data_IF_009496385457
#
_entry.id   IF_009496385457
#
_cell.length_a   1.000
_cell.length_b   1.000
_cell.length_c   1.000
_cell.angle_alpha   90.00
_cell.angle_beta   90.00
_cell.angle_gamma   90.00
#
_symmetry.space_group_name_H-M   'P 1'
#
loop_
_entity.id
_entity.type
_entity.pdbx_description
1 polymer ?
#
# COMPACT_ATOMS: atom_id res chain seq x y z
N UNK A 1 -35.54 -7.42 -49.57
CA UNK A 1 -33.97 -7.41 -49.96
C UNK A 1 -33.15 -6.04 -49.33
N UNK A 2 -32.89 -5.73 -48.07
CA UNK A 2 -32.09 -4.49 -48.02
C UNK A 2 -30.91 -5.08 -47.91
N UNK A 3 -30.19 -4.57 -49.05
CA UNK A 3 -28.35 -4.10 -48.78
C UNK A 3 -28.13 -2.70 -48.00
N UNK A 4 -27.82 -3.67 -46.76
CA UNK A 4 -26.96 -2.76 -45.54
C UNK A 4 -25.79 -2.73 -46.08
N UNK A 5 -25.44 -1.63 -46.64
CA UNK A 5 -24.07 -1.76 -47.09
C UNK A 5 -23.49 -0.63 -45.78
N UNK A 6 -22.06 -1.21 -45.57
CA UNK A 6 -21.30 -0.68 -44.51
C UNK A 6 -21.00 0.76 -44.40
N UNK A 7 -21.59 1.37 -44.19
CA UNK A 7 -20.89 3.09 -44.27
C UNK A 7 -19.38 3.20 -43.47
N UNK A 8 -18.27 3.07 -44.65
CA UNK A 8 -16.78 3.11 -45.06
C UNK A 8 -16.83 4.83 -44.31
N UNK A 9 -16.86 4.85 -43.19
CA UNK A 9 -15.93 6.56 -42.83
C UNK A 9 -14.31 6.95 -43.16
N UNK A 10 -14.50 7.81 -43.68
CA UNK A 10 -13.60 8.06 -44.37
C UNK A 10 -12.39 8.66 -43.22
N UNK A 11 -10.64 8.59 -43.22
CA UNK A 11 -9.95 9.16 -42.31
C UNK A 11 -10.47 10.27 -41.96
N UNK A 12 -10.98 11.70 -42.82
CA UNK A 12 -11.00 12.47 -42.75
C UNK A 12 -12.60 13.06 -42.11
N UNK A 13 -13.32 12.17 -41.55
CA UNK A 13 -14.23 12.50 -41.43
C UNK A 13 -14.27 11.61 -40.06
N UNK A 14 -13.62 10.52 -39.79
CA UNK A 14 -13.40 10.80 -38.75
C UNK A 14 -12.68 11.68 -37.53
N UNK A 15 -11.69 12.48 -38.15
CA UNK A 15 -11.37 13.48 -37.46
C UNK A 15 -12.67 14.50 -37.18
N UNK A 16 -13.23 14.91 -38.20
CA UNK A 16 -14.14 15.73 -38.55
C UNK A 16 -14.64 15.93 -37.34
N UNK A 17 -15.26 14.44 -37.20
CA UNK A 17 -16.13 13.66 -36.03
C UNK A 17 -15.36 13.99 -34.57
N UNK A 18 -14.18 13.42 -34.75
CA UNK A 18 -13.47 13.62 -33.28
C UNK A 18 -13.13 15.12 -33.00
N UNK A 19 -13.09 16.12 -33.86
CA UNK A 19 -12.92 17.40 -33.37
C UNK A 19 -14.30 18.22 -33.15
N UNK A 20 -15.34 17.80 -33.82
CA UNK A 20 -17.01 17.89 -33.08
C UNK A 20 -17.48 17.08 -31.69
N UNK A 21 -16.98 16.20 -31.73
CA UNK A 21 -17.19 15.57 -30.08
C UNK A 21 -16.49 16.19 -28.97
N UNK A 22 -15.33 16.25 -29.45
CA UNK A 22 -14.43 17.01 -28.50
C UNK A 22 -15.25 18.76 -28.15
N UNK A 23 -15.56 19.45 -29.12
CA UNK A 23 -16.30 20.47 -29.06
C UNK A 23 -17.36 20.68 -28.21
N UNK A 24 -18.28 19.22 -28.20
CA UNK A 24 -19.33 19.28 -27.67
C UNK A 24 -18.89 18.86 -26.33
N UNK A 25 -18.35 17.95 -25.77
CA UNK A 25 -18.05 17.84 -25.22
C UNK A 25 -17.47 19.13 -23.61
N UNK A 26 -16.79 20.04 -24.20
CA UNK A 26 -16.40 21.63 -23.77
C UNK A 26 -17.70 22.03 -23.53
N UNK A 27 -19.23 21.90 -24.30
CA UNK A 27 -20.26 22.61 -23.69
C UNK A 27 -20.90 22.04 -22.71
N UNK A 28 -20.64 20.61 -22.18
CA UNK A 28 -21.50 20.13 -21.11
C UNK A 28 -20.65 20.45 -20.45
N UNK A 29 -21.10 21.63 -19.56
CA UNK A 29 -20.36 21.98 -18.16
C UNK A 29 -19.56 20.96 -17.36
N UNK A 30 -18.81 20.99 -17.74
CA UNK A 30 -17.67 19.74 -16.14
C UNK A 30 -18.44 20.18 -14.54
N UNK A 31 -19.14 21.33 -14.64
CA UNK A 31 -20.20 21.24 -13.41
C UNK A 31 -21.42 20.26 -13.10
N UNK A 32 -21.27 19.37 -13.56
CA UNK A 32 -22.33 18.07 -13.77
C UNK A 32 -21.98 17.11 -13.48
N UNK A 33 -21.02 16.37 -13.43
CA UNK A 33 -20.11 15.83 -12.14
C UNK A 33 -19.67 16.44 -11.00
N UNK A 34 -20.86 16.69 -10.13
CA UNK A 34 -21.10 17.35 -9.12
C UNK A 34 -19.86 16.47 -8.19
N UNK A 35 -19.15 17.24 -8.08
CA UNK A 35 -18.11 16.78 -6.72
C UNK A 35 -19.01 16.24 -5.95
N UNK A 36 -18.56 14.55 -5.47
CA UNK A 36 -20.04 13.90 -4.41
C UNK A 36 -19.48 15.14 -3.60
N UNK A 37 -20.77 15.59 -2.80
CA UNK A 37 -20.91 16.67 -1.47
C UNK A 37 -19.80 15.99 -1.02
N UNK A 38 -18.50 16.60 -0.30
CA UNK A 38 -17.56 16.67 0.51
C UNK A 38 -18.08 15.80 1.55
N UNK A 39 -17.87 14.27 2.00
CA UNK A 39 -17.38 13.93 3.00
C UNK A 39 -16.38 14.13 3.61
N UNK A 40 -15.63 15.14 4.67
CA UNK A 40 -15.08 15.87 5.12
C UNK A 40 -13.39 15.39 4.65
N UNK A 41 -12.92 15.66 3.97
CA UNK A 41 -11.02 14.85 3.55
C UNK A 41 -11.27 14.88 2.35
N UNK A 42 -12.31 14.00 1.69
CA UNK A 42 -11.85 13.65 0.21
C UNK A 42 -12.13 15.50 -0.34
N UNK A 43 -11.17 15.39 -1.69
CA UNK A 43 -10.89 16.56 -2.64
C UNK A 43 -9.83 17.54 -2.00
N UNK A 44 -9.06 16.70 -0.61
CA UNK A 44 -7.94 17.77 0.01
C UNK A 44 -6.75 16.54 -0.12
N UNK A 45 -6.55 15.85 -1.13
CA UNK A 45 -5.40 15.70 -1.98
C UNK A 45 -4.22 16.35 -1.95
N UNK A 46 -3.04 15.66 -1.23
CA UNK A 46 -1.50 16.31 -1.50
C UNK A 46 -1.66 16.63 -2.77
N UNK A 47 -0.76 17.91 -3.06
CA UNK A 47 -0.12 18.92 -4.07
C UNK A 47 0.68 17.80 -4.12
N UNK A 48 1.42 17.05 -5.21
CA UNK A 48 2.27 16.09 -5.60
C UNK A 48 3.36 16.75 -6.16
N UNK A 49 3.04 18.44 -5.94
CA UNK A 49 4.64 19.02 -6.36
C UNK A 49 5.11 19.97 -4.64
N UNK A 50 4.50 19.83 -3.94
CA UNK A 50 4.39 20.47 -2.53
C UNK A 50 4.39 18.99 -1.82
N UNK A 51 5.49 17.96 -1.39
CA UNK A 51 5.51 17.52 -0.37
C UNK A 51 4.43 17.45 0.63
N UNK A 52 4.08 18.51 1.19
CA UNK A 52 3.42 18.66 2.61
C UNK A 52 1.78 17.88 2.88
N UNK A 53 2.14 17.12 3.56
CA UNK A 53 0.66 16.03 4.04
C UNK A 53 -0.50 17.31 5.13
N UNK A 54 -1.53 17.78 4.41
CA UNK A 54 -2.43 18.48 4.71
C UNK A 54 -3.35 18.38 6.07
N UNK A 55 -3.01 16.95 6.48
CA UNK A 55 -3.59 16.45 7.77
C UNK A 55 -2.37 16.15 8.67
N UNK A 56 -3.67 16.25 10.04
CA UNK A 56 -2.43 16.02 11.12
C UNK A 56 -1.79 14.58 11.58
N UNK A 57 -0.57 14.32 11.80
CA UNK A 57 -0.47 12.30 12.30
C UNK A 57 -1.03 12.37 13.41
N UNK A 58 -1.88 10.80 13.78
CA UNK A 58 -1.86 9.94 14.74
C UNK A 58 -1.77 9.44 15.96
N UNK A 59 -0.41 8.67 15.29
CA UNK A 59 0.42 8.08 16.32
C UNK A 59 0.61 8.87 17.13
N UNK A 60 0.70 8.69 18.62
CA UNK A 60 1.30 8.90 19.30
C UNK A 60 2.56 8.98 19.73
N UNK A 61 3.62 9.34 20.30
CA UNK A 61 5.27 9.11 19.99
C UNK A 61 5.61 7.38 20.41
N UNK A 62 4.36 7.09 21.68
CA UNK A 62 5.07 5.69 22.18
C UNK A 62 4.10 4.89 20.99
N UNK A 63 3.13 4.56 20.21
CA UNK A 63 2.44 4.36 19.57
C UNK A 63 3.69 3.70 18.28
N UNK A 64 4.24 5.48 17.82
CA UNK A 64 4.94 5.40 16.76
C UNK A 64 6.08 4.38 17.03
N UNK A 65 7.06 4.41 18.14
CA UNK A 65 7.88 3.71 19.17
C UNK A 65 7.63 2.12 18.72
N UNK A 66 6.15 1.60 19.02
CA UNK A 66 5.90 0.54 18.37
C UNK A 66 5.57 -0.07 17.57
N UNK A 67 5.38 0.99 16.40
CA UNK A 67 5.26 0.71 15.39
C UNK A 67 6.08 0.58 14.41
N UNK A 68 7.24 1.18 14.65
CA UNK A 68 8.70 1.14 14.70
C UNK A 68 9.43 -0.07 14.64
N UNK A 69 9.36 -0.32 16.06
CA UNK A 69 9.79 -2.04 16.56
C UNK A 69 9.32 -3.25 15.81
N UNK A 70 7.34 -3.08 15.43
CA UNK A 70 7.18 -4.13 14.33
C UNK A 70 7.56 -4.15 13.13
N UNK A 71 7.82 -3.21 12.80
CA UNK A 71 8.19 -2.76 11.21
C UNK A 71 9.33 -3.83 10.90
N UNK A 72 10.72 -3.26 12.01
CA UNK A 72 11.61 -3.77 12.02
C UNK A 72 11.95 -5.23 12.13
N UNK A 73 10.54 -6.01 12.76
CA UNK A 73 10.57 -7.44 13.03
C UNK A 73 10.03 -8.17 11.58
N UNK A 74 9.17 -7.19 11.01
CA UNK A 74 8.34 -7.76 9.69
C UNK A 74 10.02 -7.48 8.65
N UNK A 75 10.24 -6.62 8.79
CA UNK A 75 11.54 -6.43 7.58
C UNK A 75 12.73 -6.11 8.41
N UNK A 76 13.45 -6.84 8.56
CA UNK A 76 14.97 -6.71 9.65
C UNK A 76 15.62 -5.86 8.44
N UNK A 77 17.13 -5.15 9.27
CA UNK A 77 18.14 -5.38 8.45
C UNK A 77 18.74 -6.16 8.16
N UNK A 78 19.34 -6.41 6.99
CA UNK A 78 20.14 -7.87 6.52
C UNK A 78 21.66 -7.11 6.03
N UNK A 79 22.63 -8.37 5.63
CA UNK A 79 23.48 -7.72 4.98
C UNK A 79 23.41 -7.16 3.37
N UNK A 80 22.28 -6.81 2.99
CA UNK A 80 21.83 -6.64 1.38
C UNK A 80 20.96 -5.40 1.38
N UNK A 81 20.04 -5.13 2.95
CA UNK A 81 19.09 -4.13 2.51
C UNK A 81 18.77 -3.74 4.26
N UNK A 82 18.65 -1.96 4.43
CA UNK A 82 18.49 -1.72 5.79
C UNK A 82 17.00 -2.40 5.80
N UNK A 83 16.56 -1.97 7.34
CA UNK A 83 15.50 -2.34 8.06
C UNK A 83 14.71 -1.81 7.83
N UNK A 84 13.26 -1.66 7.49
CA UNK A 84 11.71 -0.97 7.52
C UNK A 84 12.13 0.48 7.85
N UNK A 85 12.57 0.87 9.36
CA UNK A 85 12.57 1.55 9.81
C UNK A 85 13.44 2.65 9.47
N UNK A 86 14.66 2.48 8.96
CA UNK A 86 15.63 3.08 8.11
C UNK A 86 15.16 3.98 6.98
N UNK A 87 14.27 3.61 6.55
CA UNK A 87 13.95 3.82 4.51
C UNK A 87 12.27 4.84 5.23
N UNK A 88 12.32 4.87 6.45
CA UNK A 88 10.99 5.73 7.02
C UNK A 88 9.53 5.00 6.66
N UNK A 89 9.36 3.86 6.84
CA UNK A 89 7.92 3.39 6.87
C UNK A 89 7.48 3.14 7.92
N UNK A 90 8.03 3.51 9.04
CA UNK A 90 6.42 4.29 9.91
C UNK A 90 5.79 5.23 10.13
N UNK A 91 6.75 6.22 9.35
CA UNK A 91 6.40 7.43 8.82
C UNK A 91 5.17 6.97 7.68
N UNK A 92 5.28 6.14 7.01
CA UNK A 92 4.42 6.35 5.77
C UNK A 92 3.20 5.96 6.46
N UNK A 93 3.34 4.89 7.39
CA UNK A 93 1.90 4.22 7.78
C UNK A 93 1.53 5.37 9.16
N UNK A 94 1.72 6.20 9.67
CA UNK A 94 1.58 7.18 10.43
C UNK A 94 0.46 7.84 9.68
N UNK A 95 1.43 8.47 8.21
CA UNK A 95 0.49 9.39 7.08
C UNK A 95 -0.85 8.28 6.50
N UNK A 96 -0.32 6.91 5.99
CA UNK A 96 -1.56 6.23 5.75
C UNK A 96 -2.71 6.41 6.71
N UNK A 97 -2.54 6.06 7.51
CA UNK A 97 -3.46 5.84 8.65
C UNK A 97 -4.38 7.29 9.20
N UNK A 98 -3.43 8.45 9.32
CA UNK A 98 -4.01 9.69 9.54
C UNK A 98 -4.65 10.25 8.28
N UNK A 99 -4.26 9.90 7.23
CA UNK A 99 -5.58 10.09 5.59
C UNK A 99 -7.06 10.37 6.17
N UNK A 100 -7.91 11.51 5.37
CA UNK A 100 -9.44 11.52 5.80
C UNK A 100 -10.03 10.34 4.99
N UNK A 101 -9.71 9.56 4.32
CA UNK A 101 -10.79 8.76 3.35
C UNK A 101 -11.32 7.12 3.80
N UNK A 102 -12.03 6.95 3.86
CA UNK A 102 -12.88 6.01 3.92
C UNK A 102 -11.92 4.52 4.18
N UNK A 103 -11.24 4.13 3.57
CA UNK A 103 -10.33 2.87 3.71
C UNK A 103 -9.49 3.06 4.77
N UNK A 104 -8.75 4.29 4.77
CA UNK A 104 -7.54 4.41 5.86
C UNK A 104 -8.10 5.23 7.20
N UNK A 105 -9.11 5.37 7.35
CA UNK A 105 -9.92 5.27 8.58
C UNK A 105 -10.42 3.92 9.01
N UNK A 106 -11.05 3.13 8.12
CA UNK A 106 -11.19 1.95 8.66
C UNK A 106 -9.79 1.35 9.18
N UNK A 107 -8.50 1.01 8.37
CA UNK A 107 -7.16 1.20 8.64
C UNK A 107 -6.34 1.19 10.01
N UNK A 108 -7.28 2.84 10.19
CA UNK A 108 -6.78 3.49 11.34
C UNK A 108 -6.89 2.74 12.57
N UNK A 109 -8.34 2.52 12.54
CA UNK A 109 -9.06 1.49 13.76
C UNK A 109 -7.92 0.70 14.05
N UNK A 110 -8.00 -0.39 13.17
CA UNK A 110 -7.32 -1.87 13.16
C UNK A 110 -6.17 -1.69 13.70
N UNK A 111 -5.74 -0.99 13.39
CA UNK A 111 -3.79 -0.56 13.58
C UNK A 111 -3.65 0.27 14.97
N UNK A 112 -4.61 1.33 15.15
CA UNK A 112 -4.58 1.42 16.89
C UNK A 112 -4.81 0.41 17.60
N UNK A 113 -5.80 -0.16 17.51
CA UNK A 113 -6.65 -1.68 18.52
C UNK A 113 -5.42 -2.26 18.23
N UNK A 114 -4.81 -2.81 17.10
CA UNK A 114 -3.48 -3.79 17.37
C UNK A 114 -1.97 -3.42 18.12
N UNK A 115 -1.41 -2.09 17.72
CA UNK A 115 -0.27 -1.76 18.49
C UNK A 115 -0.58 -1.51 20.14
N UNK A 116 -1.94 -1.27 20.94
CA UNK A 116 -2.27 -1.50 22.24
C UNK A 116 -2.21 -2.56 22.38
N UNK A 117 -3.19 -3.61 21.81
CA UNK A 117 -2.71 -4.99 22.05
C UNK A 117 -1.30 -5.53 21.81
N UNK A 118 -0.64 -5.02 21.12
CA UNK A 118 0.98 -5.92 21.25
C UNK A 118 1.45 -5.27 22.10
N UNK A 119 1.55 -3.71 22.86
CA UNK A 119 2.01 -3.54 24.44
C UNK A 119 1.34 -4.23 25.34
N UNK A 120 -0.18 -4.69 25.39
CA UNK A 120 -0.73 -5.11 26.53
C UNK A 120 0.09 -6.23 26.54
N UNK A 121 0.04 -7.22 25.75
CA UNK A 121 0.31 -8.33 25.53
C UNK A 121 1.71 -8.90 26.00
N UNK A 122 2.66 -7.42 25.57
CA UNK A 122 4.15 -7.54 26.15
C UNK A 122 4.12 -7.44 27.60
N UNK A 123 3.63 -6.47 27.88
CA UNK A 123 3.51 -6.32 29.70
C UNK A 123 2.95 -7.52 30.09
N UNK A 124 2.17 -8.38 29.85
CA UNK A 124 1.73 -9.83 30.63
C UNK A 124 2.45 -10.22 30.48
N UNK A 125 3.13 -11.26 29.42
CA UNK A 125 4.37 -11.76 29.40
C UNK A 125 5.68 -11.63 29.87
N UNK A 126 6.10 -10.27 29.77
CA UNK A 126 7.15 -9.79 29.84
C UNK A 126 7.72 -8.91 30.73
N UNK A 127 6.86 -7.98 31.06
CA UNK A 127 6.64 -6.60 32.55
C UNK A 127 7.18 -5.50 31.44
N UNK A 128 7.40 -5.53 30.16
CA UNK A 128 7.86 -4.36 29.53
C UNK A 128 7.09 -3.79 28.06
N UNK A 129 6.84 -2.82 27.26
CA UNK A 129 6.25 -2.32 26.11
C UNK A 129 7.09 -3.21 25.17
N UNK A 130 6.61 -3.12 24.03
CA UNK A 130 7.02 -4.39 22.63
C UNK A 130 8.19 -3.76 22.21
N UNK A 131 8.23 -2.27 22.19
CA UNK A 131 9.21 -1.36 21.39
C UNK A 131 10.81 -1.85 22.68
N UNK A 132 10.79 -2.30 23.68
CA UNK A 132 11.56 -2.25 24.66
C UNK A 132 12.05 -3.98 24.74
N UNK A 133 10.97 -5.20 24.24
CA UNK A 133 11.97 -5.80 24.45
C UNK A 133 12.69 -6.15 23.17
N UNK A 134 13.79 -7.40 23.39
CA UNK A 134 14.69 -7.57 22.88
C UNK A 134 14.00 -8.57 21.66
N UNK A 135 14.49 -8.24 20.16
CA UNK A 135 14.41 -8.95 19.37
C UNK A 135 13.30 -10.66 19.06
N UNK A 136 13.72 -11.29 19.81
CA UNK A 136 13.97 -12.95 20.11
C UNK A 136 12.13 -13.03 21.06
N UNK A 137 11.89 -11.98 21.89
CA UNK A 137 10.61 -11.59 22.31
C UNK A 137 9.35 -11.29 21.69
N UNK A 138 10.26 -9.85 21.12
CA UNK A 138 8.73 -9.68 19.99
C UNK A 138 8.74 -10.29 18.94
N UNK A 139 9.43 -11.13 18.38
CA UNK A 139 9.31 -12.50 17.03
C UNK A 139 8.08 -13.30 18.20
N UNK A 140 8.49 -13.83 19.51
CA UNK A 140 7.61 -14.70 20.02
C UNK A 140 5.97 -14.14 19.72
N UNK A 141 6.22 -13.11 20.40
CA UNK A 141 4.31 -12.43 20.10
C UNK A 141 3.99 -12.52 18.69
N UNK A 142 5.18 -12.45 17.65
CA UNK A 142 4.29 -11.80 16.23
C UNK A 142 4.42 -13.56 15.77
N UNK A 143 5.19 -14.48 16.53
CA UNK A 143 5.10 -15.78 15.65
C UNK A 143 3.11 -16.32 16.01
N UNK A 144 2.78 -16.23 17.21
CA UNK A 144 1.59 -16.39 17.37
C UNK A 144 0.11 -15.49 16.97
N UNK A 145 0.85 -14.11 16.15
CA UNK A 145 -0.59 -13.59 14.97
C UNK A 145 0.06 -13.68 13.77
N UNK A 146 1.08 -14.42 13.21
CA UNK A 146 1.84 -14.15 11.99
C UNK A 146 0.27 -14.69 10.84
N UNK A 147 -0.38 -15.68 11.33
CA UNK A 147 -0.90 -16.65 10.20
C UNK A 147 -2.07 -16.66 10.71
N UNK A 148 -3.35 -15.98 10.71
CA UNK A 148 -4.96 -16.15 10.78
C UNK A 148 -5.47 -17.60 11.06
N UNK A 149 -5.22 -18.71 10.25
CA UNK A 149 -5.82 -19.96 9.82
C UNK A 149 -5.33 -20.49 11.14
N UNK A 150 -3.97 -20.49 11.68
CA UNK A 150 -3.61 -20.93 12.68
C UNK A 150 -3.50 -20.33 14.03
N UNK A 151 -3.67 -18.81 14.07
CA UNK A 151 -3.69 -18.44 15.74
C UNK A 151 -4.86 -18.39 16.07
N UNK A 152 -4.36 -18.59 17.46
CA UNK A 152 -5.40 -19.34 18.64
C UNK A 152 -6.34 -18.23 18.72
N UNK A 153 -7.71 -18.72 19.08
CA UNK A 153 -9.43 -17.75 18.70
C UNK A 153 -9.06 -16.86 19.67
N UNK A 154 -8.46 -16.47 20.74
CA UNK A 154 -8.20 -15.29 21.39
C UNK A 154 -7.28 -14.26 20.69
N UNK A 155 -6.41 -14.91 19.74
CA UNK A 155 -5.40 -13.96 19.11
C UNK A 155 -6.28 -14.04 17.98
N UNK A 156 -7.44 -13.70 17.27
CA UNK A 156 -7.79 -14.13 16.17
C UNK A 156 -7.88 -12.32 15.56
N UNK A 157 -8.05 -11.51 16.37
CA UNK A 157 -7.75 -10.23 15.85
C UNK A 157 -6.39 -9.40 16.01
N UNK A 158 -6.14 -10.07 16.64
CA UNK A 158 -4.16 -9.51 16.63
C UNK A 158 -3.80 -9.79 15.04
N UNK A 159 -3.72 -11.22 14.85
CA UNK A 159 -4.16 -11.94 13.82
C UNK A 159 -4.25 -11.24 12.42
N UNK A 160 -5.27 -10.66 12.65
CA UNK A 160 -5.89 -9.71 11.14
C UNK A 160 -5.53 -8.09 11.40
N UNK A 161 -4.88 -7.44 12.09
CA UNK A 161 -3.62 -6.81 12.64
C UNK A 161 -2.36 -6.72 11.94
N UNK A 162 -2.06 -8.04 12.64
CA UNK A 162 -0.51 -8.21 11.80
C UNK A 162 -1.16 -8.36 10.46
N UNK A 163 -1.31 -9.35 9.82
CA UNK A 163 -1.64 -9.28 8.34
C UNK A 163 -1.80 -7.69 7.56
N UNK A 164 -2.79 -6.89 8.34
CA UNK A 164 -2.93 -5.88 7.37
C UNK A 164 -1.34 -4.58 8.21
N UNK A 165 -0.86 -4.99 8.97
CA UNK A 165 0.00 -4.11 9.25
C UNK A 165 1.21 -4.77 8.09
N UNK A 166 1.63 -5.94 8.30
CA UNK A 166 2.67 -6.70 7.25
C UNK A 166 2.48 -5.82 5.92
N UNK A 167 1.04 -6.12 4.88
CA UNK A 167 1.00 -5.70 3.95
C UNK A 167 1.73 -3.99 3.78
N UNK A 168 1.12 -3.24 4.91
CA UNK A 168 1.28 -2.06 4.95
C UNK A 168 2.79 -1.69 4.83
N UNK A 169 3.15 -2.24 5.94
CA UNK A 169 5.17 -2.43 5.99
C UNK A 169 5.58 -2.57 4.51
N UNK A 170 5.22 -3.55 3.80
CA UNK A 170 5.79 -4.59 2.61
C UNK A 170 5.28 -3.15 1.71
N UNK A 171 4.09 -2.53 1.91
CA UNK A 171 3.98 -1.25 0.60
C UNK A 171 4.70 -0.43 0.55
N UNK A 172 5.17 0.28 1.80
CA UNK A 172 5.83 1.19 2.26
C UNK A 172 7.50 0.85 1.76
N UNK A 173 7.60 -0.71 2.22
CA UNK A 173 9.22 -0.42 2.08
C UNK A 173 9.61 -0.98 0.37
N UNK A 174 8.89 -1.93 -0.33
CA UNK A 174 9.25 -2.26 -1.64
C UNK A 174 8.61 -0.94 -2.75
N UNK A 175 8.04 -0.06 -2.32
CA UNK A 175 8.13 1.64 -3.15
C UNK A 175 9.01 2.26 -2.76
N UNK A 176 10.06 2.36 -1.92
CA UNK A 176 11.51 3.12 -1.58
C UNK A 176 12.47 2.10 -2.67
N UNK A 177 13.54 3.72 -2.80
CA UNK A 177 14.66 3.22 -3.53
C UNK A 177 15.23 1.87 -3.03
N UNK A 178 15.25 1.82 -1.82
CA UNK A 178 16.12 0.73 -1.33
C UNK A 178 15.48 -0.74 -1.19
N UNK A 179 14.23 -0.75 -1.21
CA UNK A 179 13.43 -1.85 -1.37
C UNK A 179 12.81 -2.23 -3.03
N UNK A 180 12.86 -1.38 -4.09
CA UNK A 180 13.19 -1.88 -5.15
C UNK A 180 14.60 -2.46 -5.20
N UNK A 181 15.47 -1.61 -5.05
CA UNK A 181 16.94 -2.52 -5.35
C UNK A 181 17.14 -4.01 -4.98
N UNK A 182 16.01 -4.11 -3.36
CA UNK A 182 16.54 -5.35 -2.95
C UNK A 182 15.78 -6.37 -3.77
N UNK A 183 14.55 -6.13 -3.85
CA UNK A 183 13.76 -7.30 -5.37
C UNK A 183 14.39 -6.70 -6.52
N UNK A 184 15.37 -6.32 -6.71
CA UNK A 184 15.84 -6.16 -8.38
C UNK A 184 14.84 -5.90 -9.43
N UNK A 185 13.90 -4.91 -8.71
CA UNK A 185 13.31 -3.96 -10.05
C UNK A 185 13.25 -3.37 -10.57
N UNK A 186 13.42 -3.56 -11.76
CA UNK A 186 14.27 -2.34 -12.84
C UNK A 186 13.05 -1.72 -13.71
N UNK A 187 11.80 -1.74 -13.15
CA UNK A 187 10.47 -1.11 -14.08
C UNK A 187 10.45 -1.53 -15.52
N UNK A 188 9.21 -0.82 -16.02
CA UNK A 188 9.11 -1.17 -17.68
C UNK A 188 9.49 -0.59 -18.26
N UNK A 189 10.71 -1.47 -18.63
CA UNK A 189 12.06 -0.97 -19.86
C UNK A 189 11.09 -1.40 -21.48
N UNK A 190 10.59 -0.47 -22.30
CA UNK A 190 10.31 -1.09 -23.64
C UNK A 190 11.28 -1.86 -24.69
N UNK A 191 10.87 -3.05 -24.54
CA UNK A 191 11.37 -3.83 -25.24
C UNK A 191 11.26 -4.54 -26.86
N UNK A 192 11.99 -4.09 -27.54
CA UNK A 192 11.52 -4.29 -28.80
C UNK A 192 11.18 -5.56 -29.71
N UNK A 193 11.01 -6.56 -28.82
CA UNK A 193 10.24 -7.56 -28.72
C UNK A 193 10.68 -8.69 -27.65
N UNK A 194 9.14 -9.25 -27.33
CA UNK A 194 9.02 -10.04 -25.99
C UNK A 194 10.25 -11.48 -26.12
N UNK A 195 11.11 -11.46 -26.04
CA UNK A 195 11.46 -13.03 -26.76
C UNK A 195 11.34 -14.06 -25.53
N UNK A 196 10.29 -13.78 -24.25
CA UNK A 196 9.89 -14.69 -23.59
C UNK A 196 11.11 -15.02 -22.00
N UNK A 197 10.53 -16.02 -21.59
CA UNK A 197 11.50 -15.89 -19.85
C UNK A 197 12.83 -16.55 -20.64
N UNK A 198 13.94 -16.35 -20.10
CA UNK A 198 15.43 -17.19 -20.39
C UNK A 198 15.20 -18.67 -20.40
N UNK A 199 15.75 -19.42 -20.80
CA UNK A 199 15.69 -20.78 -21.19
C UNK A 199 16.05 -21.79 -19.45
N UNK A 200 16.85 -21.57 -18.45
CA UNK A 200 17.29 -21.14 -17.00
C UNK A 200 15.86 -21.69 -16.52
N UNK A 201 15.05 -20.28 -16.74
CA UNK A 201 13.64 -20.52 -16.05
C UNK A 201 12.74 -21.44 -16.52
N UNK A 202 12.49 -21.46 -17.70
CA UNK A 202 11.99 -22.73 -18.02
C UNK A 202 12.14 -24.19 -17.40
N UNK A 203 13.35 -24.89 -17.90
CA UNK A 203 13.97 -25.56 -16.95
C UNK A 203 13.86 -25.75 -15.68
N UNK A 204 13.75 -24.69 -14.67
CA UNK A 204 13.10 -24.43 -13.06
C UNK A 204 12.02 -24.86 -13.07
N UNK A 205 11.01 -24.22 -14.30
CA UNK A 205 9.96 -24.39 -13.96
C UNK A 205 9.09 -25.72 -14.18
N UNK A 206 10.12 -26.54 -15.40
CA UNK A 206 9.48 -27.40 -15.99
C UNK A 206 9.00 -28.04 -16.61
N UNK A 207 8.53 -26.46 -17.48
CA UNK A 207 8.34 -25.99 -19.17
C UNK A 207 8.67 -26.20 -20.33
N UNK A 208 9.70 -26.47 -20.29
CA UNK A 208 10.79 -26.94 -21.53
C UNK A 208 10.38 -28.38 -21.66
#
# INVERSE_FOLDING_TARGET
MNDHEPMRMDRREAIKWMVAASATVSALNYSSFGAPATAPGIGTDPNLLEPVVPWPRTLTPEQLRTATALCDVIIPHDDKSPGASAVGVPDFLDEWISAPYPEQQADRKQILEGLAWLNVESKNRFKQEFAALPETEQRQICDDICHVPTAKHEHQSAAHFFGKFRNLTAGGFYTTPEGMKDIQYVGNVPLPAFEGPPPEVLVHLKLS
#
